data_IF_523277139685
#
_entry.id   IF_523277139685
#
_cell.length_a   1.000
_cell.length_b   1.000
_cell.length_c   1.000
_cell.angle_alpha   90.00
_cell.angle_beta   90.00
_cell.angle_gamma   90.00
#
_symmetry.space_group_name_H-M   'P 1'
#
loop_
_entity.id
_entity.type
_entity.pdbx_description
1 polymer ?
#
# COMPACT_ATOMS: atom_id res chain seq x y z
N UNK A 1 56.03 -26.56 8.05
CA UNK A 1 56.01 -26.13 9.51
C UNK A 1 55.70 -24.62 9.36
N UNK A 2 55.18 -24.65 11.14
CA UNK A 2 54.78 -23.05 11.46
C UNK A 2 53.34 -22.42 10.84
N UNK A 3 52.48 -21.72 11.63
CA UNK A 3 51.30 -21.63 12.85
C UNK A 3 50.97 -20.64 13.05
N UNK A 4 49.42 -21.46 12.66
CA UNK A 4 48.23 -20.30 13.11
C UNK A 4 47.88 -20.11 14.23
N UNK A 5 47.93 -18.65 14.33
CA UNK A 5 47.60 -17.46 15.45
C UNK A 5 46.21 -17.19 15.70
N UNK A 6 45.21 -17.95 15.77
CA UNK A 6 43.81 -16.99 15.95
C UNK A 6 44.01 -16.25 16.82
N UNK A 7 43.26 -14.62 17.08
CA UNK A 7 42.71 -13.81 17.79
C UNK A 7 41.07 -13.79 18.12
N UNK A 8 40.67 -14.48 19.18
CA UNK A 8 39.64 -14.22 19.83
C UNK A 8 39.63 -13.50 20.91
N UNK A 9 38.87 -12.37 20.47
CA UNK A 9 38.13 -11.67 21.41
C UNK A 9 36.45 -12.06 21.94
N UNK A 10 36.80 -12.14 23.04
CA UNK A 10 35.28 -12.34 23.90
C UNK A 10 34.85 -11.14 24.07
N UNK A 11 33.41 -10.61 24.10
CA UNK A 11 33.03 -9.48 24.26
C UNK A 11 32.23 -10.03 25.35
N UNK A 12 32.05 -9.79 26.62
CA UNK A 12 30.97 -10.27 28.07
C UNK A 12 30.68 -8.96 28.06
N UNK A 13 29.13 -9.10 28.18
CA UNK A 13 28.12 -8.47 28.62
C UNK A 13 26.98 -9.00 29.45
N UNK A 14 27.15 -8.51 30.55
CA UNK A 14 26.13 -9.13 31.96
C UNK A 14 24.56 -8.58 31.74
N UNK A 15 23.84 -10.12 31.06
CA UNK A 15 22.27 -9.94 31.14
C UNK A 15 21.61 -10.56 32.40
N UNK A 16 20.86 -9.25 32.96
CA UNK A 16 20.39 -9.69 34.99
C UNK A 16 19.24 -10.15 33.89
N UNK A 17 18.95 -11.12 34.21
CA UNK A 17 17.25 -11.87 34.05
C UNK A 17 16.81 -12.23 35.68
N UNK A 18 15.85 -10.98 36.36
CA UNK A 18 15.46 -11.16 37.49
C UNK A 18 13.90 -10.99 36.93
N UNK A 19 13.00 -11.80 36.99
CA UNK A 19 11.49 -11.75 37.29
C UNK A 19 11.00 -13.39 37.68
N UNK A 20 11.34 -14.30 38.49
CA UNK A 20 10.63 -15.42 38.90
C UNK A 20 9.31 -15.10 38.76
N UNK A 21 7.93 -15.87 37.86
CA UNK A 21 7.35 -16.02 38.22
C UNK A 21 6.59 -17.13 38.48
N UNK A 22 6.11 -17.09 39.81
CA UNK A 22 5.56 -18.40 40.92
C UNK A 22 4.03 -18.75 40.26
N UNK A 23 4.06 -20.37 40.35
CA UNK A 23 2.81 -20.57 39.71
C UNK A 23 2.11 -21.26 40.97
N UNK A 24 1.14 -21.03 41.60
CA UNK A 24 0.45 -21.48 42.48
C UNK A 24 -0.06 -22.87 42.35
N UNK A 25 0.57 -24.00 43.07
CA UNK A 25 -0.07 -25.67 42.54
C UNK A 25 -0.67 -25.50 44.03
N UNK A 26 -1.61 -25.93 43.29
CA UNK A 26 -2.92 -26.92 43.83
C UNK A 26 -4.36 -27.20 43.38
N UNK A 27 -4.85 -28.08 42.78
CA UNK A 27 -6.79 -28.66 42.72
C UNK A 27 -7.33 -28.76 43.63
N UNK A 28 -8.55 -27.50 43.61
CA UNK A 28 -9.80 -27.74 43.73
C UNK A 28 -10.64 -28.82 43.53
N UNK A 29 -11.23 -29.91 44.08
CA UNK A 29 -11.88 -30.88 43.88
C UNK A 29 -13.24 -30.00 43.87
N UNK A 30 -14.10 -29.90 43.30
CA UNK A 30 -15.53 -29.39 42.66
C UNK A 30 -16.54 -30.79 42.41
N UNK A 31 -17.78 -30.78 43.01
CA UNK A 31 -18.64 -31.77 42.91
C UNK A 31 -19.54 -31.78 42.19
N UNK A 32 -19.83 -32.51 41.15
CA UNK A 32 -21.17 -32.62 40.44
C UNK A 32 -21.99 -32.17 40.66
N UNK A 33 -22.52 -30.58 40.37
CA UNK A 33 -23.40 -30.15 39.84
C UNK A 33 -24.64 -30.77 38.85
N UNK A 34 -25.28 -31.26 38.39
CA UNK A 34 -26.22 -31.37 36.95
C UNK A 34 -26.87 -29.93 36.46
N UNK A 35 -26.32 -30.09 35.54
CA UNK A 35 -26.50 -28.91 34.34
C UNK A 35 -27.48 -29.83 33.18
N UNK A 36 -28.62 -29.27 33.29
CA UNK A 36 -29.48 -30.29 32.23
C UNK A 36 -28.58 -28.93 30.86
N UNK A 37 -28.22 -30.26 30.04
CA UNK A 37 -28.31 -29.67 28.82
C UNK A 37 -29.35 -29.21 28.07
N UNK A 38 -29.25 -27.99 26.85
CA UNK A 38 -30.46 -27.55 26.28
C UNK A 38 -30.30 -28.34 25.23
N UNK A 39 -31.39 -28.49 24.50
CA UNK A 39 -31.62 -29.39 23.59
C UNK A 39 -31.14 -29.23 22.36
N UNK A 40 -30.97 -30.27 21.84
CA UNK A 40 -29.90 -30.57 20.15
C UNK A 40 -30.59 -29.71 19.27
N UNK A 41 -30.04 -28.71 19.29
CA UNK A 41 -30.59 -28.14 18.07
C UNK A 41 -30.10 -28.25 16.38
N UNK A 42 -31.21 -28.56 15.46
CA UNK A 42 -30.90 -29.11 14.38
C UNK A 42 -29.94 -29.03 13.67
N UNK A 43 -29.28 -29.90 13.55
CA UNK A 43 -27.74 -30.46 12.48
C UNK A 43 -27.89 -29.60 10.87
N UNK A 44 -27.95 -28.19 10.78
CA UNK A 44 -27.33 -27.82 9.49
C UNK A 44 -25.80 -28.38 8.87
N UNK A 45 -25.83 -29.06 7.73
CA UNK A 45 -25.39 -30.23 6.75
C UNK A 45 -23.74 -30.14 7.54
N UNK A 46 -23.42 -31.10 7.64
CA UNK A 46 -22.35 -31.54 8.20
C UNK A 46 -20.71 -30.90 7.74
N UNK A 47 -20.74 -30.40 7.25
CA UNK A 47 -19.36 -29.85 6.27
C UNK A 47 -19.20 -28.27 5.88
N UNK A 48 -20.41 -28.07 6.52
CA UNK A 48 -19.33 -26.29 6.07
C UNK A 48 -19.12 -25.20 6.51
N UNK A 49 -17.46 -25.06 6.35
CA UNK A 49 -16.85 -24.21 7.03
C UNK A 49 -17.65 -23.18 7.16
N UNK A 50 -17.66 -22.30 8.51
CA UNK A 50 -17.84 -21.22 9.01
C UNK A 50 -16.91 -20.19 8.29
N UNK A 51 -17.00 -19.34 7.49
CA UNK A 51 -16.27 -18.25 6.96
C UNK A 51 -16.13 -17.29 8.19
N UNK A 52 -15.06 -16.77 9.00
CA UNK A 52 -14.90 -15.26 10.08
C UNK A 52 -15.46 -14.03 8.96
N UNK A 53 -16.94 -13.60 9.66
CA UNK A 53 -17.45 -12.93 9.14
C UNK A 53 -16.82 -11.24 9.36
N UNK A 54 -15.67 -10.98 10.70
CA UNK A 54 -14.44 -9.99 10.80
C UNK A 54 -13.07 -10.53 11.34
N UNK A 55 -12.77 -9.38 11.38
CA UNK A 55 -11.04 -9.03 11.91
C UNK A 55 -10.64 -9.60 13.13
N UNK A 56 -11.90 -9.25 13.77
CA UNK A 56 -11.95 -10.11 15.46
C UNK A 56 -12.45 -11.41 15.54
N UNK A 57 -12.94 -11.60 14.85
CA UNK A 57 -13.46 -13.20 14.84
C UNK A 57 -12.13 -14.09 15.08
N UNK A 58 -12.24 -15.23 15.82
CA UNK A 58 -11.14 -16.34 15.86
C UNK A 58 -10.96 -17.07 14.59
N UNK A 59 -9.65 -17.10 14.64
CA UNK A 59 -9.53 -17.96 13.24
C UNK A 59 -9.99 -19.48 13.13
N UNK A 60 -10.87 -19.89 11.91
CA UNK A 60 -11.76 -20.69 11.49
C UNK A 60 -10.74 -22.17 11.99
N UNK A 61 -11.54 -23.41 12.42
CA UNK A 61 -10.65 -24.25 12.75
C UNK A 61 -10.82 -25.28 10.89
N UNK A 62 -9.49 -25.10 10.65
CA UNK A 62 -9.47 -25.98 9.43
C UNK A 62 -8.74 -26.82 9.68
N UNK A 63 -9.31 -27.96 8.92
CA UNK A 63 -8.00 -29.60 8.58
C UNK A 63 -7.30 -29.51 7.93
N UNK A 64 -6.15 -30.75 8.02
CA UNK A 64 -5.17 -30.92 7.38
C UNK A 64 -5.39 -31.09 5.44
N UNK A 65 -7.01 -31.19 5.10
CA UNK A 65 -6.96 -31.35 4.13
C UNK A 65 -7.23 -29.73 3.17
N UNK A 66 -8.02 -28.87 3.92
CA UNK A 66 -8.17 -27.43 4.11
C UNK A 66 -7.50 -26.69 3.77
N UNK A 67 -6.24 -26.67 4.95
CA UNK A 67 -5.37 -26.17 4.72
C UNK A 67 -4.07 -26.64 3.20
N UNK A 68 -4.79 -27.56 2.71
CA UNK A 68 -3.94 -28.04 1.11
C UNK A 68 -4.53 -26.85 0.00
N UNK A 69 -5.68 -26.26 0.24
CA UNK A 69 -7.16 -25.12 -0.62
C UNK A 69 -6.26 -24.13 -0.75
N UNK A 70 -6.56 -23.21 -1.69
CA UNK A 70 -6.54 -21.44 -1.26
C UNK A 70 -7.67 -21.37 -0.56
N UNK A 71 -7.29 -20.07 0.31
CA UNK A 71 -8.58 -19.39 0.89
C UNK A 71 -9.74 -19.00 -0.17
N UNK A 72 -9.94 -18.73 -1.43
CA UNK A 72 -10.86 -18.38 -2.47
C UNK A 72 -11.35 -19.69 -2.83
N UNK A 73 -10.92 -20.94 -2.83
CA UNK A 73 -11.54 -21.82 -3.05
C UNK A 73 -12.03 -22.85 -1.65
N UNK A 74 -11.48 -22.14 -0.75
CA UNK A 74 -12.66 -22.63 0.77
C UNK A 74 -13.65 -22.04 0.63
N UNK A 75 -13.69 -20.74 0.74
CA UNK A 75 -14.95 -19.77 0.80
C UNK A 75 -15.46 -19.06 -0.31
N UNK A 76 -15.14 -20.38 -1.73
CA UNK A 76 -16.27 -19.56 -2.87
C UNK A 76 -17.66 -20.17 -2.29
N UNK A 77 -18.71 -19.44 -2.88
CA UNK A 77 -19.82 -19.45 -3.15
C UNK A 77 -20.16 -20.66 -4.39
N UNK A 78 -20.63 -21.88 -4.04
CA UNK A 78 -21.18 -22.83 -4.48
C UNK A 78 -22.56 -22.52 -5.50
N UNK A 79 -23.31 -21.78 -5.66
CA UNK A 79 -23.96 -21.32 -6.34
C UNK A 79 -23.38 -21.24 -8.11
N UNK A 80 -24.02 -22.51 -8.88
CA UNK A 80 -23.59 -22.08 -10.11
C UNK A 80 -24.18 -20.96 -11.02
N UNK A 81 -23.38 -19.72 -10.54
CA UNK A 81 -23.93 -18.68 -11.00
C UNK A 81 -23.02 -18.32 -12.28
N UNK A 82 -23.87 -17.97 -13.67
CA UNK A 82 -23.05 -17.93 -14.53
C UNK A 82 -22.27 -16.14 -14.94
N UNK A 83 -21.11 -16.05 -15.99
CA UNK A 83 -20.35 -15.09 -15.28
C UNK A 83 -21.41 -13.48 -15.95
N UNK A 84 -22.21 -13.66 -16.69
CA UNK A 84 -23.18 -12.82 -16.69
C UNK A 84 -24.24 -12.42 -15.20
N UNK A 85 -24.44 -13.27 -14.41
CA UNK A 85 -25.16 -13.07 -13.24
C UNK A 85 -24.30 -12.36 -11.98
N UNK A 86 -22.75 -13.25 -12.46
CA UNK A 86 -22.03 -12.20 -11.61
C UNK A 86 -21.21 -10.77 -11.76
N UNK A 87 -21.51 -10.40 -13.24
CA UNK A 87 -21.22 -8.94 -13.18
C UNK A 87 -22.59 -8.22 -13.04
N UNK A 88 -23.61 -8.58 -12.49
CA UNK A 88 -24.33 -7.80 -11.97
C UNK A 88 -24.23 -7.27 -10.94
N UNK A 89 -24.35 -5.90 -10.11
CA UNK A 89 -24.37 -4.90 -8.96
C UNK A 89 -25.30 -5.36 -7.85
N UNK A 90 -26.32 -6.56 -8.32
CA UNK A 90 -27.52 -6.66 -7.41
C UNK A 90 -27.35 -8.44 -6.98
N UNK A 91 -26.01 -8.71 -7.42
CA UNK A 91 -25.60 -10.03 -6.92
C UNK A 91 -24.63 -9.71 -6.04
N UNK A 92 -24.02 -8.40 -5.62
CA UNK A 92 -23.11 -8.06 -4.76
C UNK A 92 -23.56 -7.09 -3.44
N UNK A 93 -23.59 -8.20 -2.23
CA UNK A 93 -23.55 -7.34 -0.86
C UNK A 93 -22.51 -6.42 -0.51
N UNK A 94 -23.39 -5.77 0.38
CA UNK A 94 -22.17 -4.69 1.44
C UNK A 94 -21.44 -3.59 0.69
N UNK A 95 -20.55 -2.47 1.28
CA UNK A 95 -20.40 -1.14 0.78
C UNK A 95 -19.84 -1.44 -0.71
N UNK A 96 -18.90 -2.44 -0.64
CA UNK A 96 -18.54 -2.69 -2.11
C UNK A 96 -18.93 -3.32 -3.17
N UNK A 97 -20.08 -3.62 -3.04
CA UNK A 97 -20.81 -4.55 -4.37
C UNK A 97 -20.37 -3.95 -5.54
N UNK A 98 -20.53 -2.80 -5.74
CA UNK A 98 -20.27 -2.23 -7.20
C UNK A 98 -18.78 -2.72 -7.73
N UNK A 99 -17.87 -2.85 -6.29
CA UNK A 99 -16.13 -2.71 -6.84
C UNK A 99 -16.49 -4.48 -7.64
N UNK A 100 -17.42 -5.50 -6.82
CA UNK A 100 -17.34 -6.86 -7.11
C UNK A 100 -17.87 -7.57 -8.03
N UNK A 101 -18.79 -6.10 -8.83
CA UNK A 101 -19.32 -6.79 -10.03
C UNK A 101 -18.65 -6.22 -11.31
N UNK A 102 -17.16 -5.90 -11.14
CA UNK A 102 -16.48 -5.51 -11.80
C UNK A 102 -15.42 -6.33 -12.05
N UNK A 103 -14.91 -6.96 -10.86
CA UNK A 103 -14.09 -8.26 -11.37
C UNK A 103 -13.99 -9.06 -12.53
N UNK A 104 -13.28 -9.56 -12.44
CA UNK A 104 -13.01 -10.70 -13.43
C UNK A 104 -13.22 -12.42 -12.61
N UNK A 105 -14.47 -12.97 -12.59
CA UNK A 105 -14.90 -13.75 -12.55
C UNK A 105 -14.08 -14.99 -13.39
N UNK A 106 -13.72 -14.71 -14.28
CA UNK A 106 -12.53 -16.05 -14.81
C UNK A 106 -11.69 -16.73 -14.07
N UNK A 107 -10.80 -15.26 -13.55
CA UNK A 107 -9.88 -15.93 -12.62
C UNK A 107 -10.07 -15.87 -10.57
N UNK A 108 -11.11 -14.97 -10.67
CA UNK A 108 -11.82 -15.17 -8.97
C UNK A 108 -12.52 -15.79 -8.80
N UNK A 109 -12.54 -16.58 -7.51
CA UNK A 109 -13.90 -17.08 -7.26
C UNK A 109 -14.57 -15.99 -6.63
N UNK A 110 -16.10 -16.50 -6.67
CA UNK A 110 -17.05 -15.51 -5.86
C UNK A 110 -17.22 -15.93 -4.57
N UNK A 111 -16.93 -15.06 -3.64
CA UNK A 111 -16.86 -14.82 -1.83
C UNK A 111 -18.04 -15.78 -1.90
N UNK A 112 -18.21 -16.70 -0.51
CA UNK A 112 -19.35 -16.38 -0.13
C UNK A 112 -19.79 -15.07 0.67
N UNK A 113 -21.26 -14.97 1.36
CA UNK A 113 -21.64 -13.47 1.82
C UNK A 113 -20.85 -12.93 3.04
N UNK A 114 -20.54 -14.33 4.06
CA UNK A 114 -19.93 -14.15 5.33
C UNK A 114 -18.44 -13.93 5.16
N UNK A 115 -17.72 -14.44 3.69
CA UNK A 115 -16.32 -14.02 3.40
C UNK A 115 -16.36 -12.94 3.01
N UNK A 116 -17.25 -12.03 1.97
CA UNK A 116 -17.82 -10.35 1.45
C UNK A 116 -17.86 -10.02 2.81
N UNK A 117 -18.26 -10.36 3.64
CA UNK A 117 -17.88 -9.60 4.94
C UNK A 117 -17.00 -8.69 5.50
N UNK A 118 -16.19 -9.63 5.52
CA UNK A 118 -14.50 -9.63 6.17
C UNK A 118 -13.99 -8.92 5.09
N UNK A 119 -13.61 -9.17 3.86
CA UNK A 119 -13.19 -8.34 2.85
C UNK A 119 -13.64 -6.85 3.03
N UNK A 120 -15.24 -6.84 2.96
CA UNK A 120 -15.56 -5.15 3.08
C UNK A 120 -14.72 -4.34 4.22
N UNK A 121 -14.39 -5.15 5.36
CA UNK A 121 -14.00 -4.67 6.59
C UNK A 121 -12.30 -4.38 6.26
N UNK A 122 -12.08 -5.24 5.69
CA UNK A 122 -10.14 -5.28 5.23
C UNK A 122 -10.05 -4.07 4.27
N UNK A 123 -11.21 -4.20 3.22
CA UNK A 123 -11.06 -2.83 2.05
C UNK A 123 -11.38 -1.41 3.30
N UNK A 124 -12.13 -1.60 3.55
CA UNK A 124 -12.34 -0.22 4.95
C UNK A 124 -11.21 0.43 6.35
N UNK A 125 -10.71 -0.95 6.25
CA UNK A 125 -9.58 -0.67 6.96
C UNK A 125 -8.33 0.06 6.84
N UNK A 126 -8.38 -0.52 5.21
CA UNK A 126 -6.85 -0.28 4.40
C UNK A 126 -7.50 1.48 3.95
N UNK A 127 -8.57 1.48 3.62
CA UNK A 127 -9.18 2.92 2.90
C UNK A 127 -8.66 4.26 4.18
N UNK A 128 -9.05 3.41 5.61
CA UNK A 128 -9.04 4.68 6.72
C UNK A 128 -7.68 4.81 6.90
N UNK A 129 -6.64 3.69 6.19
CA UNK A 129 -5.14 4.06 6.67
C UNK A 129 -4.66 5.35 6.43
N UNK A 130 -4.20 6.37 6.97
CA UNK A 130 -3.97 7.53 6.29
C UNK A 130 -2.34 7.70 6.33
N UNK A 131 -2.17 7.58 5.16
CA UNK A 131 -0.41 7.08 4.79
C UNK A 131 0.19 9.17 5.31
N UNK A 132 0.04 9.39 5.71
CA UNK A 132 0.25 10.93 6.54
C UNK A 132 1.47 10.59 6.88
N UNK A 133 1.80 9.83 7.92
CA UNK A 133 3.13 9.65 8.21
C UNK A 133 4.18 9.27 7.27
N UNK A 134 4.11 8.55 6.11
CA UNK A 134 4.82 8.17 5.05
C UNK A 134 5.02 9.38 4.50
N UNK A 135 4.17 10.64 4.37
CA UNK A 135 4.35 11.71 3.93
C UNK A 135 5.00 12.55 4.96
N UNK A 136 5.62 12.59 5.73
CA UNK A 136 5.89 13.56 6.56
C UNK A 136 6.61 15.09 6.61
N UNK A 137 7.31 14.67 4.74
CA UNK A 137 7.61 16.19 3.97
C UNK A 137 7.27 16.93 3.02
N UNK A 138 6.07 16.18 2.77
CA UNK A 138 4.96 16.85 1.81
C UNK A 138 4.68 18.23 2.21
N UNK A 139 4.44 17.83 3.58
CA UNK A 139 4.19 19.51 4.15
C UNK A 139 4.71 19.97 5.05
N UNK A 140 6.29 21.19 4.91
CA UNK A 140 6.65 21.33 6.08
C UNK A 140 6.49 22.66 6.96
N UNK A 141 4.95 22.78 6.82
CA UNK A 141 4.44 24.06 7.29
C UNK A 141 3.03 23.33 8.69
N UNK A 142 3.36 22.23 8.67
CA UNK A 142 2.77 21.53 10.23
C UNK A 142 3.65 21.46 11.07
N UNK A 143 4.72 21.70 10.75
CA UNK A 143 5.68 22.12 12.20
C UNK A 143 4.86 23.12 13.25
N UNK A 144 4.12 22.09 14.03
CA UNK A 144 3.74 23.02 15.50
C UNK A 144 5.00 23.85 16.02
N UNK A 145 4.91 24.71 16.40
CA UNK A 145 5.96 25.99 16.72
C UNK A 145 6.43 25.06 17.50
N UNK A 146 8.02 24.66 18.07
CA UNK A 146 8.74 24.48 19.36
C UNK A 146 8.12 25.12 20.47
N UNK A 147 7.54 24.37 21.69
CA UNK A 147 7.39 25.47 22.65
C UNK A 147 8.51 26.18 23.01
N UNK A 148 9.00 27.38 22.63
CA UNK A 148 9.97 28.45 22.92
C UNK A 148 10.24 27.79 24.23
N UNK A 149 11.28 27.56 25.24
CA UNK A 149 11.51 27.59 26.45
C UNK A 149 11.90 29.19 26.63
N UNK A 150 11.06 30.19 26.96
CA UNK A 150 12.04 31.48 27.63
C UNK A 150 12.21 31.21 28.90
N UNK A 151 13.87 31.60 28.73
CA UNK A 151 14.67 31.63 29.30
C UNK A 151 15.02 33.16 29.51
N UNK A 152 13.96 34.04 30.65
CA UNK A 152 14.37 35.56 31.14
C UNK A 152 15.37 35.63 31.62
N UNK A 153 16.31 36.56 31.10
CA UNK A 153 17.52 37.67 31.42
C UNK A 153 17.07 38.94 31.02
N UNK A 154 16.56 40.05 32.01
CA UNK A 154 16.23 41.06 31.44
C UNK A 154 17.68 42.03 30.54
N UNK A 155 17.02 43.09 30.29
CA UNK A 155 17.98 43.98 29.92
C UNK A 155 16.57 45.39 29.69
N UNK A 156 17.89 46.70 29.88
CA UNK A 156 16.88 47.81 30.47
C UNK A 156 16.18 48.71 28.88
N UNK A 157 15.38 49.24 29.57
CA UNK A 157 14.52 50.51 28.70
C UNK A 157 15.76 51.20 28.23
N UNK A 158 15.51 52.07 27.27
CA UNK A 158 15.03 53.62 26.83
C UNK A 158 15.01 53.94 25.65
N UNK A 159 14.11 54.98 24.94
CA UNK A 159 13.96 55.41 23.62
C UNK A 159 12.61 55.48 22.96
N UNK A 160 11.28 55.89 23.16
CA UNK A 160 11.31 57.28 22.70
C UNK A 160 11.16 57.18 20.82
N UNK A 161 10.53 57.19 20.19
CA UNK A 161 9.91 58.20 19.12
C UNK A 161 8.52 57.68 18.69
N UNK A 162 8.07 58.70 18.52
CA UNK A 162 6.51 59.25 17.97
C UNK A 162 6.77 58.81 16.47
N UNK A 163 5.56 58.32 15.64
CA UNK A 163 5.62 59.21 14.07
C UNK A 163 3.98 58.74 14.35
N UNK A 164 3.48 59.78 13.67
CA UNK A 164 2.16 59.05 13.21
C UNK A 164 2.24 59.38 11.69
N UNK A 165 1.23 58.80 10.41
CA UNK A 165 0.82 59.29 9.72
C UNK A 165 -0.67 58.36 9.73
N UNK A 166 -1.51 59.79 9.28
CA UNK A 166 -2.77 59.94 8.75
C UNK A 166 -3.00 60.22 7.19
N UNK A 167 -4.24 60.12 6.49
CA UNK A 167 -4.61 60.12 5.39
C UNK A 167 -5.34 59.11 4.57
N UNK A 168 -6.35 58.60 4.55
CA UNK A 168 -7.53 59.17 3.88
C UNK A 168 -7.85 59.20 1.72
N UNK A 169 -8.70 59.62 1.71
CA UNK A 169 -9.59 59.34 0.36
C UNK A 169 -9.74 58.39 -0.31
N UNK A 170 -11.14 57.65 -0.42
CA UNK A 170 -11.86 58.40 -1.74
C UNK A 170 -11.62 57.65 -2.68
N UNK A 171 -12.71 57.27 -3.73
CA UNK A 171 -13.17 57.17 -4.83
C UNK A 171 -14.76 56.34 -5.08
N UNK A 172 -15.42 57.20 -4.84
CA UNK A 172 -17.09 56.90 -5.53
C UNK A 172 -17.30 56.05 -6.90
N UNK A 173 -18.15 55.08 -7.12
CA UNK A 173 -19.35 55.19 -7.55
C UNK A 173 -19.60 53.77 -8.45
N UNK A 174 -20.90 53.40 -7.69
CA UNK A 174 -21.83 53.61 -8.22
C UNK A 174 -22.52 52.72 -9.11
N UNK A 175 -23.95 51.34 -8.72
CA UNK A 175 -24.51 51.18 -9.60
C UNK A 175 -25.60 50.39 -8.72
N UNK A 176 -26.76 50.63 -8.00
CA UNK A 176 -27.82 50.34 -7.88
C UNK A 176 -28.82 49.39 -8.34
N UNK A 177 -28.39 48.36 -8.24
CA UNK A 177 -30.25 47.14 -8.38
C UNK A 177 -30.52 46.78 -7.53
N UNK A 178 -31.50 46.81 -7.09
CA UNK A 178 -32.93 46.72 -6.02
C UNK A 178 -33.66 45.34 -6.40
N UNK A 179 -33.67 44.48 -5.36
CA UNK A 179 -34.26 43.45 -5.28
C UNK A 179 -34.51 43.06 -3.89
N UNK A 180 -35.68 43.43 -3.23
CA UNK A 180 -36.64 43.02 -2.42
C UNK A 180 -37.14 41.43 -2.51
N UNK A 181 -36.69 40.37 -1.22
CA UNK A 181 -37.47 39.85 -0.56
C UNK A 181 -37.03 38.90 -0.05
N UNK A 182 -37.38 37.64 0.99
CA UNK A 182 -36.98 36.94 1.80
C UNK A 182 -37.07 35.76 2.01
N UNK A 183 -36.37 34.75 1.93
CA UNK A 183 -36.51 33.51 2.98
C UNK A 183 -35.45 32.81 3.21
N UNK A 184 -35.54 32.83 4.80
CA UNK A 184 -34.23 32.00 5.17
C UNK A 184 -34.35 30.87 5.69
N UNK A 185 -33.76 29.79 5.02
CA UNK A 185 -34.05 28.28 5.65
C UNK A 185 -32.18 27.92 5.54
N UNK A 186 -31.87 27.35 7.10
CA UNK A 186 -30.11 27.15 6.87
C UNK A 186 -29.51 25.80 6.48
N UNK A 187 -28.91 25.93 5.91
CA UNK A 187 -27.76 24.95 5.22
C UNK A 187 -26.46 24.94 6.28
N UNK A 188 -25.46 23.82 6.69
CA UNK A 188 -24.92 23.29 7.52
C UNK A 188 -23.40 23.40 7.01
N UNK A 189 -22.57 24.64 7.19
CA UNK A 189 -21.45 24.43 8.04
C UNK A 189 -20.43 24.52 6.85
N UNK A 190 -19.87 25.37 5.89
CA UNK A 190 -18.91 25.23 5.10
C UNK A 190 -17.97 25.35 6.30
N UNK A 191 -16.30 24.66 6.19
CA UNK A 191 -15.66 24.63 6.84
C UNK A 191 -14.28 25.92 5.93
N UNK A 192 -13.98 27.01 6.95
CA UNK A 192 -13.31 28.21 6.47
C UNK A 192 -11.85 28.14 5.76
N UNK A 193 -11.93 29.10 4.26
CA UNK A 193 -11.04 28.91 3.85
C UNK A 193 -9.69 29.71 4.50
N UNK A 194 -8.82 29.39 4.83
CA UNK A 194 -7.21 30.33 5.39
C UNK A 194 -6.50 30.43 3.52
N UNK A 195 -6.96 32.19 3.70
CA UNK A 195 -6.16 32.75 2.69
C UNK A 195 -4.73 32.58 3.18
N UNK A 196 -3.62 31.84 2.71
CA UNK A 196 -2.17 32.41 3.12
C UNK A 196 -1.54 32.24 1.66
N UNK A 197 -1.35 33.43 0.97
CA UNK A 197 -0.46 32.77 -0.44
C UNK A 197 0.62 32.62 0.15
N UNK A 198 1.39 31.12 0.20
CA UNK A 198 2.09 30.57 -0.35
C UNK A 198 2.58 29.95 -1.65
N UNK A 199 3.08 30.55 -2.60
CA UNK A 199 3.98 30.65 -3.60
C UNK A 199 3.88 28.81 -4.24
N UNK A 200 2.56 28.03 -4.22
CA UNK A 200 2.55 26.64 -4.52
C UNK A 200 2.97 26.41 -5.76
N UNK A 201 4.47 25.73 -5.66
CA UNK A 201 5.02 25.30 -6.90
C UNK A 201 4.43 24.39 -7.18
N UNK A 202 3.64 24.17 -8.43
CA UNK A 202 2.41 23.70 -9.24
C UNK A 202 2.52 22.31 -8.84
N UNK A 203 1.29 22.05 -8.04
CA UNK A 203 1.36 20.31 -7.66
C UNK A 203 -0.04 20.32 -9.06
N UNK A 204 0.29 19.37 -9.51
CA UNK A 204 -0.25 18.73 -10.57
C UNK A 204 -2.03 18.10 -9.95
N UNK A 205 -3.25 18.85 -10.26
CA UNK A 205 -4.33 18.76 -10.20
C UNK A 205 -5.04 17.71 -9.56
N UNK A 206 -4.48 16.08 -10.63
CA UNK A 206 -4.50 14.88 -11.37
C UNK A 206 -3.49 14.08 -10.35
N UNK A 207 -4.94 13.09 -9.54
CA UNK A 207 -4.67 12.17 -9.00
C UNK A 207 -3.43 11.46 -9.14
N UNK A 208 -2.55 10.90 -8.46
CA UNK A 208 -1.12 9.89 -9.05
C UNK A 208 -1.63 8.27 -9.18
N UNK A 209 -1.91 7.28 -9.56
CA UNK A 209 -1.47 6.18 -10.18
C UNK A 209 -0.17 6.00 -10.06
N UNK A 210 0.75 5.21 -8.71
CA UNK A 210 1.54 5.04 -8.81
C UNK A 210 1.96 3.91 -8.61
N UNK A 211 2.61 2.87 -9.99
CA UNK A 211 3.02 1.07 -9.93
C UNK A 211 4.37 1.19 -8.97
N UNK A 212 5.03 0.18 -8.20
CA UNK A 212 5.75 -0.13 -8.15
C UNK A 212 6.35 -0.88 -8.97
N UNK A 213 7.80 -1.69 -9.40
CA UNK A 213 7.97 -2.63 -10.14
C UNK A 213 9.85 -3.35 -9.61
N UNK A 214 9.43 -4.55 -10.10
CA UNK A 214 11.31 -4.99 -9.51
C UNK A 214 10.97 -6.35 -9.03
N UNK A 215 12.45 -7.21 -9.37
CA UNK A 215 12.06 -8.77 -8.62
C UNK A 215 12.04 -8.73 -7.16
N UNK A 216 11.62 -9.93 -6.52
CA UNK A 216 11.47 -9.88 -5.01
C UNK A 216 12.68 -10.17 -4.43
N UNK A 217 12.81 -9.49 -3.54
CA UNK A 217 14.31 -9.18 -2.86
C UNK A 217 14.99 -7.51 -3.55
N UNK A 218 14.43 -6.86 -4.57
CA UNK A 218 15.10 -5.65 -4.96
C UNK A 218 14.78 -4.75 -4.03
N UNK A 219 13.64 -4.43 -3.11
CA UNK A 219 13.42 -3.70 -1.76
C UNK A 219 12.69 -2.23 -2.53
N UNK A 220 11.47 -2.77 -3.49
CA UNK A 220 10.46 -2.08 -4.03
C UNK A 220 10.23 -0.88 -2.33
N UNK A 221 9.64 -1.57 -1.60
CA UNK A 221 8.77 -1.28 -0.29
C UNK A 221 9.79 -0.59 0.64
N UNK A 222 11.20 -0.42 0.54
CA UNK A 222 12.15 0.09 1.42
C UNK A 222 12.34 1.37 0.44
N UNK A 223 12.85 1.28 -1.17
CA UNK A 223 12.68 2.20 -1.82
C UNK A 223 11.78 3.72 -1.41
N UNK A 224 10.53 2.94 -1.75
CA UNK A 224 9.44 3.89 -1.94
C UNK A 224 9.07 4.55 -0.38
N UNK A 225 9.00 3.67 0.81
CA UNK A 225 9.36 4.59 1.53
C UNK A 225 10.26 5.92 1.98
N UNK A 226 11.48 5.24 1.65
CA UNK A 226 12.85 6.32 1.77
C UNK A 226 12.54 7.62 0.54
N UNK A 227 11.89 7.30 -0.42
CA UNK A 227 11.52 8.44 -1.71
C UNK A 227 10.43 9.07 -1.07
N UNK A 228 9.14 8.66 -0.39
CA UNK A 228 8.27 9.67 0.27
C UNK A 228 8.58 10.05 1.40
N UNK A 229 9.39 10.26 2.24
CA UNK A 229 10.01 10.44 3.49
C UNK A 229 11.02 11.16 3.29
N UNK A 230 11.45 11.25 1.96
CA UNK A 230 12.75 12.41 1.69
C UNK A 230 12.28 13.47 0.38
N UNK A 231 10.92 13.16 0.50
CA UNK A 231 10.18 14.15 -0.77
C UNK A 231 10.76 13.74 -2.20
N UNK A 232 11.62 12.86 -2.49
CA UNK A 232 11.75 12.71 -4.17
C UNK A 232 10.19 12.09 -4.90
N UNK A 233 9.69 11.47 -4.11
CA UNK A 233 8.11 10.83 -4.80
C UNK A 233 7.23 11.92 -3.52
N UNK A 234 5.98 12.42 -4.82
CA UNK A 234 5.20 13.36 -3.55
C UNK A 234 3.72 12.68 -4.23
N UNK A 235 2.78 12.17 -2.93
CA UNK A 235 1.48 11.62 -3.36
C UNK A 235 0.54 12.89 -2.60
N UNK A 236 -0.50 12.66 -2.64
CA UNK A 236 -1.54 13.82 -2.13
C UNK A 236 -1.64 12.41 -0.63
N UNK A 237 -1.71 13.52 0.54
CA UNK A 237 -1.85 13.28 1.96
C UNK A 237 -3.23 12.10 1.95
N UNK A 238 -4.08 11.92 1.15
CA UNK A 238 -5.04 10.68 1.54
C UNK A 238 -4.96 9.64 0.72
N UNK A 239 -3.51 9.22 -0.17
CA UNK A 239 -3.38 8.52 -1.03
C UNK A 239 -3.66 7.51 -0.51
N UNK A 240 -3.90 5.99 -1.18
CA UNK A 240 -3.95 4.47 -0.34
C UNK A 240 -2.52 3.65 -0.88
N UNK A 241 -1.95 2.87 0.21
CA UNK A 241 -1.29 2.42 -0.19
C UNK A 241 -1.81 0.26 -0.45
N UNK A 242 -1.77 0.15 -1.56
CA UNK A 242 -2.11 -1.48 -2.02
C UNK A 242 -0.77 -2.33 -2.13
N UNK A 243 -0.59 -3.48 -0.91
CA UNK A 243 0.20 -4.06 -1.12
C UNK A 243 -0.39 -5.28 -0.87
N UNK A 244 -0.23 -6.69 -1.93
CA UNK A 244 -0.86 -7.94 -1.78
C UNK A 244 -0.24 -8.69 -0.92
N UNK A 245 0.86 -8.59 -0.25
CA UNK A 245 1.52 -8.86 0.61
C UNK A 245 0.87 -8.56 2.15
N UNK A 246 0.77 -7.19 2.19
CA UNK A 246 0.10 -6.40 3.44
C UNK A 246 -1.35 -7.29 3.34
N UNK A 247 -2.29 -7.11 2.46
CA UNK A 247 -3.64 -7.71 2.02
C UNK A 247 -3.53 -8.81 2.88
N UNK A 248 -2.55 -9.82 2.38
CA UNK A 248 -2.98 -11.57 2.54
C UNK A 248 -2.50 -11.60 4.66
N UNK A 249 -1.90 -10.64 5.01
CA UNK A 249 -1.48 -10.80 6.40
C UNK A 249 -2.80 -9.79 7.19
N UNK A 250 -3.70 -9.56 6.64
CA UNK A 250 -5.39 -9.35 7.43
C UNK A 250 -6.06 -10.25 7.71
N UNK A 251 -6.03 -11.27 6.31
CA UNK A 251 -6.48 -12.93 6.68
C UNK A 251 -6.13 -13.69 7.71
N UNK A 252 -7.82 -14.34 8.44
CA UNK A 252 -7.54 -14.74 9.61
C UNK A 252 -6.81 -16.39 9.58
N UNK A 253 -6.64 -16.81 8.24
CA UNK A 253 -6.47 -17.91 8.08
C UNK A 253 -4.71 -18.11 7.91
N UNK A 254 -4.09 -17.19 7.57
CA UNK A 254 -2.39 -17.11 7.46
C UNK A 254 -1.86 -17.50 8.57
N UNK A 255 -1.75 -17.49 9.61
CA UNK A 255 -0.70 -18.20 10.69
C UNK A 255 -1.13 -19.43 10.67
N UNK A 256 -2.39 -20.02 10.03
CA UNK A 256 -2.41 -21.93 10.09
C UNK A 256 -1.68 -22.18 8.80
N UNK A 257 -1.87 -21.48 7.69
CA UNK A 257 -1.11 -21.82 6.77
C UNK A 257 0.36 -21.69 6.91
N UNK A 258 0.92 -20.60 7.18
CA UNK A 258 2.55 -20.57 7.77
C UNK A 258 2.70 -21.80 8.54
N UNK A 259 1.70 -22.46 9.88
CA UNK A 259 2.34 -23.42 10.99
C UNK A 259 2.07 -25.01 9.73
N UNK A 260 1.18 -24.78 8.88
CA UNK A 260 1.60 -25.87 7.76
C UNK A 260 2.03 -26.38 6.80
N UNK A 261 2.77 -25.48 6.03
CA UNK A 261 3.36 -25.29 5.07
C UNK A 261 4.05 -23.71 4.68
N UNK A 262 4.70 -23.71 4.99
CA UNK A 262 5.34 -22.07 5.17
C UNK A 262 5.84 -21.07 3.97
N UNK A 263 5.84 -22.72 2.90
CA UNK A 263 6.66 -22.63 1.54
C UNK A 263 5.10 -22.08 0.64
N UNK A 264 4.67 -22.57 0.77
CA UNK A 264 3.01 -22.49 -0.32
C UNK A 264 2.09 -21.44 0.43
N UNK A 265 2.28 -21.24 1.56
CA UNK A 265 1.03 -20.14 2.32
C UNK A 265 1.02 -19.20 1.62
N UNK A 266 2.15 -18.20 0.95
CA UNK A 266 1.72 -17.01 -0.23
C UNK A 266 0.50 -17.93 -1.00
N UNK A 267 1.24 -18.69 -2.18
CA UNK A 267 0.64 -19.03 -3.19
C UNK A 267 -1.02 -19.66 -2.72
N UNK A 268 -1.29 -19.96 -1.49
CA UNK A 268 -2.54 -20.27 -1.34
C UNK A 268 -3.33 -19.38 -0.49
N UNK A 269 -2.36 -17.94 -0.41
CA UNK A 269 -3.27 -16.51 -0.04
C UNK A 269 -3.40 -15.77 -0.96
N UNK A 270 -2.56 -15.98 -2.06
CA UNK A 270 -2.31 -15.30 -3.00
C UNK A 270 -3.76 -14.73 -3.95
N UNK A 271 -4.70 -15.73 -4.34
CA UNK A 271 -5.88 -15.14 -5.00
C UNK A 271 -6.68 -14.38 -4.62
N UNK A 272 -6.89 -14.69 -3.19
CA UNK A 272 -7.95 -13.43 -2.43
C UNK A 272 -7.22 -12.07 -1.77
N UNK A 273 -5.78 -12.37 -2.13
CA UNK A 273 -4.99 -11.01 -1.49
C UNK A 273 -4.94 -10.24 -3.01
N UNK A 274 -5.13 -10.79 -4.22
CA UNK A 274 -5.30 -10.06 -5.55
C UNK A 274 -6.75 -9.36 -5.63
N UNK A 275 -7.71 -10.66 -5.18
CA UNK A 275 -9.31 -10.29 -5.08
C UNK A 275 -9.08 -8.78 -4.48
N UNK A 276 -8.70 -8.42 -3.01
CA UNK A 276 -9.15 -7.32 -2.28
C UNK A 276 -8.15 -6.11 -2.88
N UNK A 277 -6.42 -6.49 -3.45
CA UNK A 277 -6.15 -5.67 -4.69
C UNK A 277 -6.73 -4.54 -5.34
N UNK A 278 -7.76 -5.43 -6.46
CA UNK A 278 -8.74 -5.41 -7.57
C UNK A 278 -9.72 -4.83 -6.59
N UNK A 279 -10.12 -4.72 -5.91
CA UNK A 279 -11.41 -4.44 -5.08
C UNK A 279 -11.09 -2.61 -4.65
N UNK A 280 -9.93 -2.64 -3.89
CA UNK A 280 -9.11 -1.59 -3.43
C UNK A 280 -8.56 -0.38 -4.57
N UNK A 281 -8.31 -1.23 -5.69
CA UNK A 281 -8.08 -0.41 -6.89
C UNK A 281 -9.03 0.48 -7.33
N UNK A 282 -10.26 -0.34 -7.55
CA UNK A 282 -11.85 0.13 -8.06
C UNK A 282 -12.07 1.31 -7.11
N UNK A 283 -12.28 1.30 -5.90
CA UNK A 283 -13.07 1.76 -5.28
C UNK A 283 -11.90 3.27 -4.52
N UNK A 284 -10.47 3.19 -4.51
CA UNK A 284 -9.91 4.29 -4.41
C UNK A 284 -9.93 4.84 -5.76
N UNK A 285 -9.92 3.82 -7.16
CA UNK A 285 -9.73 5.11 -7.92
C UNK A 285 -11.53 5.87 -8.57
N UNK A 286 -12.16 5.04 -7.64
CA UNK A 286 -13.56 5.83 -7.46
C UNK A 286 -13.82 6.89 -6.78
N UNK A 287 -13.43 7.08 -6.06
CA UNK A 287 -12.91 7.85 -5.08
C UNK A 287 -12.23 9.30 -5.43
N UNK A 288 -11.14 9.00 -6.84
CA UNK A 288 -10.40 9.93 -7.54
C UNK A 288 -9.57 9.97 -6.10
N UNK A 289 -8.58 8.81 -5.30
CA UNK A 289 -7.11 9.07 -4.39
C UNK A 289 -5.98 8.62 -5.33
N UNK A 290 -5.11 9.18 -5.09
CA UNK A 290 -3.79 8.49 -5.07
C UNK A 290 -3.89 7.40 -4.81
N UNK A 291 -2.92 6.93 -5.43
CA UNK A 291 -2.50 5.34 -5.07
C UNK A 291 -1.27 5.00 -5.47
N UNK A 292 -0.80 3.59 -4.71
CA UNK A 292 0.07 2.77 -4.95
C UNK A 292 -0.26 1.62 -4.87
N UNK A 293 0.39 1.30 -6.22
CA UNK A 293 0.24 -0.58 -6.49
C UNK A 293 1.65 -1.14 -6.29
N UNK A 294 1.70 -1.74 -5.55
CA UNK A 294 2.64 -2.49 -4.85
C UNK A 294 2.46 -3.94 -5.78
N UNK A 295 3.94 -4.25 -6.61
CA UNK A 295 3.85 -5.40 -7.62
C UNK A 295 5.37 -5.76 -8.09
N UNK A 296 5.55 -6.73 -8.65
CA UNK A 296 6.59 -6.70 -9.91
C UNK A 296 5.95 -6.24 -11.16
N UNK A 297 4.75 -5.65 -11.60
CA UNK A 297 4.28 -5.56 -12.26
C UNK A 297 4.38 -6.66 -13.88
N UNK A 298 4.57 -7.91 -13.43
CA UNK A 298 5.32 -8.97 -14.03
C UNK A 298 4.58 -9.57 -15.42
N UNK A 299 3.23 -9.05 -15.37
CA UNK A 299 2.13 -9.23 -16.78
C UNK A 299 1.43 -7.99 -17.22
N UNK A 300 2.26 -7.70 -18.25
CA UNK A 300 2.71 -6.59 -18.75
C UNK A 300 1.00 -6.37 -19.70
N UNK A 301 0.55 -7.32 -20.45
CA UNK A 301 -0.87 -7.48 -20.71
C UNK A 301 -1.77 -7.19 -19.53
N UNK A 302 -1.95 -7.73 -18.62
CA UNK A 302 -2.81 -7.21 -17.74
C UNK A 302 -3.04 -5.46 -16.79
N UNK A 303 -0.99 -5.47 -16.71
CA UNK A 303 -1.71 -4.17 -16.04
C UNK A 303 -1.46 -3.08 -17.11
N UNK A 304 -1.39 -3.06 -18.67
CA UNK A 304 -2.16 -2.41 -19.43
C UNK A 304 -3.50 -2.04 -19.46
N UNK A 305 -4.21 -3.40 -19.46
CA UNK A 305 -5.62 -2.56 -18.80
C UNK A 305 -5.86 -1.65 -17.62
N UNK A 306 -5.40 -1.94 -16.78
CA UNK A 306 -5.47 -1.20 -15.27
C UNK A 306 -4.94 0.02 -15.43
N UNK A 307 -3.91 0.32 -16.13
CA UNK A 307 -3.23 1.53 -16.57
C UNK A 307 -4.20 2.34 -17.29
N UNK A 308 -4.60 1.83 -18.29
CA UNK A 308 -5.48 2.57 -19.05
C UNK A 308 -6.81 3.20 -18.58
N UNK A 309 -7.49 2.23 -17.87
CA UNK A 309 -8.59 2.49 -16.94
C UNK A 309 -8.23 3.64 -15.75
N UNK A 310 -6.91 3.69 -15.42
CA UNK A 310 -6.27 5.19 -14.82
C UNK A 310 -6.10 6.18 -15.77
N UNK A 311 -5.72 6.31 -16.82
CA UNK A 311 -5.41 7.26 -17.75
C UNK A 311 -6.93 7.88 -17.95
N UNK A 312 -8.06 7.11 -18.22
CA UNK A 312 -9.24 7.21 -18.49
C UNK A 312 -9.82 7.74 -17.59
N UNK A 313 -9.60 7.70 -16.69
CA UNK A 313 -10.22 8.21 -15.17
C UNK A 313 -9.37 9.64 -14.67
N UNK A 314 -8.54 10.20 -15.67
CA UNK A 314 -8.33 11.46 -15.24
C UNK A 314 -6.66 11.30 -14.53
N UNK A 315 -6.07 10.22 -14.03
CA UNK A 315 -4.92 9.65 -13.59
C UNK A 315 -3.74 10.20 -14.18
N UNK A 316 -2.42 10.68 -13.53
CA UNK A 316 -1.33 10.43 -13.88
C UNK A 316 -0.70 8.78 -13.75
N UNK A 317 0.00 8.11 -14.23
CA UNK A 317 0.18 7.11 -14.33
C UNK A 317 2.11 7.17 -14.25
N UNK A 318 2.36 6.57 -12.56
CA UNK A 318 3.59 6.73 -12.41
C UNK A 318 4.43 5.50 -12.52
N UNK A 319 5.86 4.78 -13.12
CA UNK A 319 6.03 3.47 -12.56
C UNK A 319 7.57 4.27 -11.88
N UNK A 320 7.72 3.27 -10.63
CA UNK A 320 8.84 3.61 -10.04
C UNK A 320 9.88 1.85 -10.24
N UNK A 321 10.24 1.48 -11.22
CA UNK A 321 11.11 0.31 -10.80
C UNK A 321 12.33 0.02 -10.26
N UNK A 322 12.61 -1.22 -8.79
CA UNK A 322 13.54 -1.14 -8.40
C UNK A 322 14.11 -2.29 -8.76
N UNK A 323 15.45 -1.82 -9.23
CA UNK A 323 16.21 -3.14 -9.49
C UNK A 323 17.53 -3.18 -8.83
N UNK A 324 18.06 -4.52 -8.34
CA UNK A 324 19.37 -4.90 -7.47
C UNK A 324 19.57 -6.24 -8.50
N UNK A 325 21.12 -5.67 -8.83
CA UNK A 325 21.71 -6.50 -9.99
C UNK A 325 22.54 -7.75 -9.27
N UNK A 326 22.92 -7.55 -7.70
CA UNK A 326 23.02 -8.95 -7.14
C UNK A 326 22.12 -9.68 -6.29
N UNK A 327 21.86 -10.84 -6.96
CA UNK A 327 20.80 -12.02 -6.50
C UNK A 327 21.34 -12.45 -4.97
N UNK A 328 22.20 -12.76 -4.23
CA UNK A 328 22.42 -13.03 -3.41
C UNK A 328 22.31 -11.56 -2.67
N UNK A 329 22.09 -10.38 -2.80
CA UNK A 329 21.72 -9.45 -2.01
C UNK A 329 20.34 -9.19 -1.94
N UNK A 330 19.92 -9.49 -2.79
CA UNK A 330 17.76 -9.70 -3.14
C UNK A 330 17.78 -10.93 -2.46
N UNK A 331 18.69 -12.33 -2.12
CA UNK A 331 18.46 -13.21 -1.28
C UNK A 331 18.41 -12.77 0.58
N UNK A 332 19.56 -12.63 0.60
CA UNK A 332 19.26 -11.81 1.93
C UNK A 332 18.78 -10.91 2.32
N UNK A 333 18.10 -10.42 1.83
CA UNK A 333 17.43 -9.23 1.72
C UNK A 333 15.68 -10.14 2.46
N UNK A 334 15.29 -11.37 1.40
CA UNK A 334 14.24 -12.15 1.25
C UNK A 334 14.50 -12.88 2.61
N UNK A 335 15.55 -13.46 3.22
CA UNK A 335 15.91 -13.82 4.00
C UNK A 335 15.96 -13.57 5.60
N UNK A 336 15.90 -12.43 5.27
CA UNK A 336 15.73 -11.02 6.41
C UNK A 336 14.26 -10.91 6.45
N UNK A 337 13.20 -10.95 5.28
CA UNK A 337 11.85 -11.12 5.75
C UNK A 337 11.22 -11.99 5.94
N UNK A 338 11.97 -13.21 5.45
CA UNK A 338 11.13 -14.43 5.90
C UNK A 338 11.33 -14.88 7.89
N UNK A 339 12.27 -14.60 8.13
CA UNK A 339 12.73 -13.86 9.69
C UNK A 339 11.47 -13.42 10.17
N UNK A 340 11.06 -12.40 9.64
CA UNK A 340 9.89 -10.80 10.20
C UNK A 340 8.41 -11.51 10.13
N UNK A 341 8.45 -12.07 8.95
CA UNK A 341 6.95 -12.26 8.70
C UNK A 341 6.44 -13.80 8.05
N UNK A 342 7.39 -14.79 8.09
CA UNK A 342 7.19 -16.06 7.90
C UNK A 342 7.34 -16.46 6.57
N UNK A 343 7.36 -15.43 5.63
CA UNK A 343 7.08 -15.68 4.05
C UNK A 343 8.78 -16.02 3.46
N UNK A 344 8.83 -17.42 2.73
CA UNK A 344 9.43 -18.33 2.28
C UNK A 344 9.43 -17.45 1.02
N UNK A 345 10.48 -17.42 -0.22
CA UNK A 345 11.08 -17.31 -1.09
C UNK A 345 12.21 -18.12 -1.64
N UNK A 346 12.08 -18.59 -3.00
CA UNK A 346 12.93 -19.37 -3.38
C UNK A 346 14.39 -18.52 -4.20
N UNK A 347 15.27 -19.46 -4.03
CA UNK A 347 16.23 -18.70 -5.31
C UNK A 347 15.93 -18.63 -6.86
N UNK A 348 15.11 -19.79 -7.32
CA UNK A 348 14.37 -19.41 -8.77
C UNK A 348 13.54 -18.51 -8.66
N UNK A 349 12.57 -18.03 -7.86
CA UNK A 349 11.91 -17.71 -7.94
C UNK A 349 12.76 -15.52 -7.59
N UNK A 350 13.11 -15.86 -7.01
CA UNK A 350 14.37 -14.59 -6.90
C UNK A 350 14.73 -13.93 -8.08
N UNK A 351 15.28 -15.22 -9.21
CA UNK A 351 16.07 -14.71 -10.06
C UNK A 351 14.82 -14.91 -11.26
N UNK A 352 13.64 -15.81 -11.37
CA UNK A 352 12.85 -15.47 -12.84
C UNK A 352 12.14 -13.86 -12.70
N UNK A 353 11.78 -13.58 -11.23
CA UNK A 353 11.58 -12.17 -10.92
C UNK A 353 12.31 -11.14 -11.43
N UNK A 354 13.57 -11.42 -10.78
CA UNK A 354 14.33 -10.43 -11.18
C UNK A 354 14.81 -10.47 -13.07
N UNK A 355 14.67 -11.46 -13.95
CA UNK A 355 14.85 -11.37 -14.98
C UNK A 355 13.45 -11.16 -15.96
N UNK A 356 12.06 -11.51 -15.14
CA UNK A 356 10.89 -11.02 -15.83
C UNK A 356 10.36 -9.58 -15.74
N UNK A 357 10.46 -8.88 -14.60
CA UNK A 357 10.29 -7.51 -14.15
C UNK A 357 11.06 -6.21 -15.06
N UNK A 358 12.25 -6.22 -15.78
CA UNK A 358 12.49 -5.22 -16.62
C UNK A 358 12.36 -5.47 -17.84
N UNK A 359 12.01 -6.88 -18.36
CA UNK A 359 10.64 -7.19 -19.72
C UNK A 359 9.68 -6.57 -19.65
N UNK A 360 8.67 -6.63 -18.69
CA UNK A 360 7.46 -6.17 -18.72
C UNK A 360 7.66 -4.51 -18.64
N UNK A 361 8.33 -3.93 -17.70
CA UNK A 361 8.36 -2.64 -17.12
C UNK A 361 9.27 -1.95 -19.57
N UNK A 362 9.70 -2.75 -20.00
CA UNK A 362 10.34 -1.90 -21.00
C UNK A 362 8.81 -2.60 -21.96
N UNK A 363 8.10 -2.82 -22.14
CA UNK A 363 6.88 -3.44 -22.90
C UNK A 363 5.95 -2.51 -22.39
N UNK A 364 5.64 -1.81 -21.13
CA UNK A 364 4.99 -1.06 -21.08
C UNK A 364 5.57 0.55 -20.98
N UNK A 365 6.69 0.92 -21.25
CA UNK A 365 6.96 1.92 -21.43
C UNK A 365 6.71 2.37 -23.27
N UNK A 366 6.87 1.59 -23.91
CA UNK A 366 6.49 1.53 -25.38
C UNK A 366 4.61 1.83 -25.68
N UNK A 367 4.57 2.91 -26.32
CA UNK A 367 3.16 3.35 -26.84
C UNK A 367 2.55 2.11 -27.59
N UNK A 368 1.07 1.88 -27.42
CA UNK A 368 0.37 1.00 -27.96
C UNK A 368 0.14 1.54 -29.37
N UNK A 369 -0.56 0.91 -30.03
CA UNK A 369 -0.92 1.01 -31.64
C UNK A 369 -1.65 1.99 -31.71
N UNK A 370 -1.92 2.91 -31.40
CA UNK A 370 -2.92 4.00 -31.03
C UNK A 370 -1.98 5.45 -31.10
N UNK A 371 -0.46 5.00 -30.83
CA UNK A 371 0.55 6.35 -30.63
C UNK A 371 0.31 6.68 -29.12
N UNK A 372 -0.25 6.40 -28.13
CA UNK A 372 -0.26 6.38 -26.57
C UNK A 372 0.60 6.05 -25.60
N UNK A 373 1.16 6.69 -24.44
CA UNK A 373 1.23 5.60 -23.40
C UNK A 373 0.74 5.26 -22.46
N UNK A 374 1.13 4.02 -21.85
CA UNK A 374 0.41 3.79 -20.58
C UNK A 374 0.84 4.25 -19.54
N UNK A 375 2.90 4.53 -19.36
CA UNK A 375 3.29 5.20 -18.20
C UNK A 375 3.91 6.93 -18.38
N UNK A 376 2.95 7.94 -17.78
CA UNK A 376 3.42 8.81 -18.12
C UNK A 376 5.00 9.13 -17.32
N UNK A 377 5.64 8.70 -16.31
CA UNK A 377 6.37 9.30 -15.52
C UNK A 377 7.06 7.52 -15.15
N UNK A 378 8.72 7.07 -15.82
CA UNK A 378 8.97 6.03 -15.78
C UNK A 378 10.03 6.42 -14.78
N UNK A 379 10.58 6.21 -13.89
CA UNK A 379 11.99 5.71 -12.66
C UNK A 379 12.64 4.66 -12.67
N UNK A 380 13.58 4.83 -12.94
CA UNK A 380 14.93 3.54 -12.64
C UNK A 380 15.38 3.86 -11.68
N UNK A 381 15.62 2.47 -10.16
CA UNK A 381 16.13 3.11 -9.03
C UNK A 381 16.92 2.06 -9.06
N UNK A 382 18.17 2.37 -8.93
CA UNK A 382 19.37 1.17 -8.54
C UNK A 382 19.06 1.37 -7.21
N UNK A 383 18.84 0.74 -6.62
CA UNK A 383 19.38 -0.31 -4.93
C UNK A 383 19.97 -1.91 -5.12
N UNK A 384 21.09 -1.70 -5.36
CA UNK A 384 22.09 -2.81 -5.70
C UNK A 384 23.01 -2.88 -4.22
N UNK A 385 22.89 -2.09 -3.35
CA UNK A 385 23.23 -2.34 -2.62
C UNK A 385 22.91 -1.91 -0.88
N UNK A 386 23.37 -2.47 -0.01
CA UNK A 386 23.11 -2.53 1.28
C UNK A 386 24.08 -1.37 2.32
N UNK A 387 25.17 -1.14 1.88
CA UNK A 387 25.57 0.07 2.46
C UNK A 387 24.83 1.25 3.09
N UNK A 388 25.36 1.48 4.29
CA UNK A 388 24.40 2.65 4.89
C UNK A 388 24.88 4.01 3.67
N UNK A 389 26.18 3.85 3.66
CA UNK A 389 26.46 5.14 3.09
C UNK A 389 26.07 5.33 1.43
N UNK A 390 25.13 4.53 0.73
CA UNK A 390 24.96 4.23 -0.49
C UNK A 390 23.23 4.42 -0.30
N UNK A 391 22.92 5.58 -0.47
CA UNK A 391 21.45 5.52 -0.72
C UNK A 391 21.05 4.60 -1.72
N UNK A 392 19.25 4.02 -2.26
CA UNK A 392 19.38 4.28 -3.63
C UNK A 392 18.98 5.04 -4.87
N UNK A 393 19.20 4.72 -5.70
CA UNK A 393 19.72 6.05 -6.74
C UNK A 393 18.46 6.26 -7.87
N UNK A 394 18.82 7.16 -8.27
CA UNK A 394 17.67 7.29 -9.60
C UNK A 394 18.45 7.12 -9.95
N UNK A 395 18.60 6.49 -11.21
CA UNK A 395 19.59 6.32 -12.52
C UNK A 395 19.13 7.12 -13.48
N UNK A 396 17.49 6.55 -13.77
CA UNK A 396 17.01 7.25 -14.88
C UNK A 396 15.50 7.75 -14.77
N UNK A 397 14.85 9.43 -14.82
CA UNK A 397 14.08 9.85 -14.54
C UNK A 397 13.68 10.35 -16.12
N UNK A 398 12.53 9.64 -16.59
CA UNK A 398 11.68 9.76 -18.19
C UNK A 398 11.28 11.30 -18.22
N UNK A 399 11.53 12.43 -16.94
CA UNK A 399 10.89 13.76 -16.57
C UNK A 399 12.31 14.36 -17.63
N UNK A 400 13.49 13.55 -17.47
CA UNK A 400 14.83 14.48 -17.90
C UNK A 400 15.02 13.57 -19.21
N UNK A 401 14.11 13.14 -19.69
CA UNK A 401 14.99 12.55 -21.36
C UNK A 401 14.06 13.27 -21.93
N UNK A 402 14.84 13.62 -23.16
CA UNK A 402 14.15 14.40 -24.02
C UNK A 402 13.36 13.47 -25.16
N UNK A 403 13.49 12.32 -25.35
CA UNK A 403 12.94 11.39 -26.04
C UNK A 403 11.52 10.55 -25.72
N UNK A 404 11.46 11.08 -24.29
CA UNK A 404 10.36 11.09 -23.78
C UNK A 404 9.36 11.74 -23.58
N UNK A 405 8.56 11.45 -24.72
CA UNK A 405 6.92 12.96 -24.57
C UNK A 405 5.86 12.16 -23.64
N UNK A 406 5.57 13.11 -23.29
CA UNK A 406 4.29 12.87 -21.96
C UNK A 406 3.43 12.58 -23.16
N UNK A 407 2.63 11.11 -22.61
CA UNK A 407 1.56 10.53 -22.83
C UNK A 407 2.29 10.07 -24.61
N UNK A 408 3.40 9.85 -24.85
CA UNK A 408 3.57 9.12 -26.17
C UNK A 408 4.48 8.11 -25.67
N UNK A 409 4.94 8.17 -24.61
CA UNK A 409 6.22 7.13 -23.98
C UNK A 409 7.59 7.54 -24.22
N UNK A 410 7.94 6.03 -24.75
CA UNK A 410 9.77 5.86 -24.61
C UNK A 410 10.33 4.71 -24.72
N UNK A 411 11.44 4.80 -26.10
CA UNK A 411 11.77 3.27 -25.71
C UNK A 411 12.76 3.22 -24.73
N UNK A 412 12.81 3.34 -23.70
CA UNK A 412 14.02 2.97 -22.58
C UNK A 412 14.90 1.69 -22.60
N UNK A 413 16.05 1.82 -22.81
CA UNK A 413 16.26 0.17 -22.63
C UNK A 413 16.69 -0.51 -21.15
N UNK A 414 15.24 -0.39 -20.43
CA UNK A 414 15.21 -0.84 -18.97
C UNK A 414 15.55 -2.38 -18.42
N UNK A 415 16.10 -3.23 -19.45
CA UNK A 415 16.35 -4.02 -19.11
C UNK A 415 17.60 -4.54 -19.14
N UNK A 416 18.07 -3.63 -20.06
CA UNK A 416 20.22 -3.41 -20.21
C UNK A 416 20.54 -2.71 -18.99
N UNK A 417 19.47 -1.60 -18.80
CA UNK A 417 20.23 -1.03 -17.44
C UNK A 417 19.84 -1.88 -16.14
N UNK A 418 19.16 -2.55 -15.72
CA UNK A 418 18.83 -3.29 -14.84
C UNK A 418 19.80 -4.07 -14.48
N UNK A 419 20.24 -4.64 -15.39
CA UNK A 419 20.80 -6.31 -15.83
C UNK A 419 22.56 -5.44 -15.72
N UNK A 420 22.65 -4.12 -16.13
CA UNK A 420 23.93 -3.98 -15.66
C UNK A 420 25.10 -3.53 -17.03
N UNK A 421 23.85 -3.82 -18.19
CA UNK A 421 24.49 -3.35 -19.39
C UNK A 421 25.00 -1.71 -19.93
N UNK A 422 25.67 -1.69 -19.75
CA UNK A 422 25.93 0.09 -20.41
C UNK A 422 25.36 -0.51 -21.84
N UNK A 423 24.33 1.03 -21.77
CA UNK A 423 23.27 0.93 -23.25
C UNK A 423 24.81 1.72 -24.22
N UNK A 424 24.56 1.44 -25.38
CA UNK A 424 25.15 2.17 -26.41
C UNK A 424 24.19 3.03 -26.66
N UNK A 425 24.54 4.26 -25.81
CA UNK A 425 24.09 5.78 -26.50
C UNK A 425 23.84 5.84 -28.11
#
# INVERSE_FOLDING_TARGET
>A
MFSLRLLSTKFNLPIRLTRSISFPSKPTTLSPTNQLFPSPMLFTSPNRLISPTTLGSPPPFLTQEDLRRSTSDLYADFKNLSLEELARPEMHDGPWGFARSRLDYTYHRNPSPERRALQDEIVSLVLAESHKEECRFCHPSSRSPTPSSNSSTGRESSGKDTSSCTNSSDCEEDSTLICKSPNKQADPLEPGCCNGTSTKLGRSTKPVALFTSGGMGAGKGHVLRTFLEDGRIRLEDDFVWIDPDKLSQLLPERPLYLLSNPDDASTLLHAEASLLQELLTTVARQQHRSVVIDGSLSCSDWFRGVMTEFRQSGYLVEVVFVFCRDEDVMWHRAEKRRIKTGRRVSRAQIHNSRLKSPVSVQTLSKPSSDGKAFIDRLRLVDNSTDLPVQPPVIVYDSTEDPGWKEGLGGDVPVEKIALGEKPKL
#
